data_IF_283951726191
#
_entry.id   IF_283951726191
#
_cell.length_a   1.000
_cell.length_b   1.000
_cell.length_c   1.000
_cell.angle_alpha   90.00
_cell.angle_beta   90.00
_cell.angle_gamma   90.00
#
_symmetry.space_group_name_H-M   'P 1'
#
loop_
_entity.id
_entity.type
_entity.pdbx_description
1 polymer ?
#
# COMPACT_ATOMS: atom_id res chain seq x y z
N UNK A 1 8.69 8.69 12.89
CA UNK A 1 8.38 7.62 12.47
C UNK A 1 9.21 7.75 10.90
N UNK A 2 9.86 6.70 10.35
CA UNK A 2 10.67 7.25 9.21
C UNK A 2 10.52 6.25 8.52
N UNK A 3 9.99 6.39 6.95
CA UNK A 3 9.70 5.97 5.67
C UNK A 3 10.68 4.94 5.46
N UNK A 4 12.27 5.75 5.16
CA UNK A 4 13.18 5.38 4.61
C UNK A 4 13.72 4.18 6.13
N UNK A 5 13.91 3.03 4.94
CA UNK A 5 14.93 2.41 5.60
C UNK A 5 16.43 2.85 5.68
N UNK A 6 17.42 3.34 6.59
CA UNK A 6 18.60 3.46 6.80
C UNK A 6 19.72 2.72 6.27
N UNK A 7 19.89 2.72 5.00
CA UNK A 7 20.98 1.60 4.39
C UNK A 7 22.61 2.48 4.24
N UNK A 8 23.04 1.88 4.86
CA UNK A 8 24.42 2.12 4.97
C UNK A 8 25.25 2.31 4.00
N UNK A 9 24.32 2.18 2.90
CA UNK A 9 24.74 2.00 1.57
C UNK A 9 24.57 3.43 0.74
N UNK A 10 23.68 4.14 1.07
CA UNK A 10 23.09 5.39 0.32
C UNK A 10 21.82 5.01 -0.38
N UNK A 11 21.01 5.64 -0.57
CA UNK A 11 19.89 5.18 -1.41
C UNK A 11 19.63 4.39 -2.52
N UNK A 12 18.85 3.37 -2.44
CA UNK A 12 18.47 2.76 -3.90
C UNK A 12 18.19 3.44 -5.01
N UNK A 13 18.28 3.10 -6.08
CA UNK A 13 17.58 4.15 -7.14
C UNK A 13 16.11 3.49 -7.36
N UNK A 14 15.95 2.94 -7.12
CA UNK A 14 14.10 2.48 -6.87
C UNK A 14 13.58 2.17 -5.98
N UNK A 15 12.02 2.94 -5.40
CA UNK A 15 11.88 2.29 -4.20
C UNK A 15 10.24 2.15 -4.23
N UNK A 16 9.28 1.32 -3.93
CA UNK A 16 7.74 0.56 -3.83
C UNK A 16 7.89 0.85 -2.07
N UNK A 17 6.77 2.49 -1.80
CA UNK A 17 6.56 2.50 -0.55
C UNK A 17 5.13 2.05 -0.72
N UNK A 18 4.50 1.15 0.00
CA UNK A 18 2.85 0.84 0.57
C UNK A 18 3.24 1.48 1.94
N UNK A 19 2.09 2.69 2.18
CA UNK A 19 1.73 3.12 3.21
C UNK A 19 -0.32 3.23 3.36
N UNK A 20 -0.50 3.68 4.78
CA UNK A 20 -1.68 3.29 5.08
C UNK A 20 -2.64 4.67 4.18
N UNK A 21 -2.11 5.48 4.70
CA UNK A 21 -2.76 6.73 3.42
C UNK A 21 -1.59 7.43 2.19
N UNK A 22 -2.30 8.06 1.26
CA UNK A 22 -1.18 8.45 0.46
C UNK A 22 -0.17 9.68 0.46
N UNK A 23 -1.45 10.80 1.10
CA UNK A 23 -0.87 12.01 1.86
C UNK A 23 -0.19 11.86 2.83
N UNK A 24 -0.31 11.67 3.67
CA UNK A 24 0.57 11.53 4.84
C UNK A 24 1.68 10.31 4.32
N UNK A 25 1.71 9.21 3.78
CA UNK A 25 2.92 9.11 3.46
C UNK A 25 3.70 10.01 2.65
N UNK A 26 3.42 10.64 1.36
CA UNK A 26 3.91 11.42 0.63
C UNK A 26 4.55 12.54 1.43
N UNK A 27 3.95 13.35 2.47
CA UNK A 27 4.60 13.70 3.75
C UNK A 27 5.61 13.74 4.40
N UNK A 28 5.50 12.64 5.02
CA UNK A 28 6.62 12.26 5.66
C UNK A 28 8.05 11.58 4.82
N UNK A 29 7.50 10.90 3.55
CA UNK A 29 9.14 10.78 2.68
C UNK A 29 9.64 11.71 2.23
N UNK A 30 8.90 13.32 2.02
CA UNK A 30 8.99 14.38 1.75
C UNK A 30 10.35 15.17 2.63
N UNK A 31 9.63 14.49 4.26
CA UNK A 31 10.72 15.19 5.37
C UNK A 31 11.96 13.91 5.41
N UNK A 32 11.68 12.82 5.26
CA UNK A 32 12.68 11.59 5.67
C UNK A 32 13.49 12.31 4.60
N UNK A 33 13.36 12.65 3.35
CA UNK A 33 14.35 12.33 2.42
C UNK A 33 14.81 14.19 2.27
N UNK A 34 14.78 15.23 2.79
CA UNK A 34 15.54 16.32 3.08
C UNK A 34 16.37 16.10 4.40
N UNK A 35 15.84 15.39 5.18
CA UNK A 35 16.61 15.41 6.04
C UNK A 35 17.93 14.28 5.76
N UNK A 36 17.86 13.12 5.35
CA UNK A 36 18.57 12.23 4.42
C UNK A 36 19.44 12.85 3.54
N UNK A 37 19.32 13.40 2.86
CA UNK A 37 19.62 14.43 1.44
C UNK A 37 20.96 15.84 1.99
N UNK A 38 20.14 16.19 2.70
CA UNK A 38 20.12 17.36 3.29
C UNK A 38 20.03 18.25 2.35
N UNK A 39 18.99 18.26 1.66
CA UNK A 39 18.71 18.94 -0.05
C UNK A 39 17.27 19.48 0.87
N UNK A 40 16.57 20.72 -0.09
CA UNK A 40 15.01 21.00 0.28
C UNK A 40 14.78 20.64 -1.12
N UNK A 41 13.37 20.19 -1.32
CA UNK A 41 12.90 19.55 -2.22
C UNK A 41 11.87 20.80 -2.73
N UNK A 42 11.46 22.15 -1.82
CA UNK A 42 11.09 23.13 -2.62
C UNK A 42 11.54 23.90 -3.00
N UNK A 43 11.75 24.32 -5.22
CA UNK A 43 12.32 25.07 -5.53
C UNK A 43 13.48 24.18 -6.19
N UNK A 44 13.51 22.94 -5.88
CA UNK A 44 14.66 22.32 -6.76
C UNK A 44 14.31 21.46 -7.51
N UNK A 45 15.25 21.83 -8.68
CA UNK A 45 14.45 21.68 -10.49
C UNK A 45 14.87 20.45 -10.46
N UNK A 46 15.04 19.84 -10.17
CA UNK A 46 15.82 17.79 -10.25
C UNK A 46 14.44 17.39 -9.27
N UNK A 47 13.34 17.96 -8.76
CA UNK A 47 12.66 17.27 -7.86
C UNK A 47 11.66 17.15 -8.63
N UNK A 48 10.74 15.79 -8.96
CA UNK A 48 9.47 15.66 -9.49
C UNK A 48 8.93 14.90 -8.97
N UNK A 49 7.41 15.69 -8.54
CA UNK A 49 6.45 15.20 -8.16
C UNK A 49 4.96 14.77 -9.44
N UNK A 50 4.37 13.67 -9.47
CA UNK A 50 3.48 13.36 -9.88
C UNK A 50 2.50 12.56 -8.95
N UNK A 51 1.15 13.01 -9.28
CA UNK A 51 0.14 11.83 -8.84
C UNK A 51 -0.93 11.43 -9.81
N UNK A 52 -1.55 10.48 -9.47
CA UNK A 52 -2.31 9.46 -10.23
C UNK A 52 -3.31 8.82 -9.63
N UNK A 53 -4.51 8.53 -9.93
CA UNK A 53 -5.39 7.78 -8.97
C UNK A 53 -4.91 6.19 -10.13
N UNK A 54 -5.40 6.47 -11.25
CA UNK A 54 -4.56 5.44 -12.17
C UNK A 54 -4.11 5.71 -13.35
N UNK A 55 -2.55 4.89 -13.30
CA UNK A 55 -1.33 5.26 -14.25
C UNK A 55 -1.70 4.51 -15.71
N UNK A 56 -1.84 5.17 -16.44
CA UNK A 56 -1.80 4.34 -17.57
C UNK A 56 -0.37 4.37 -18.69
N UNK A 57 -0.51 3.69 -19.41
CA UNK A 57 0.87 3.89 -20.50
C UNK A 57 1.73 5.08 -20.71
N UNK A 58 0.85 6.45 -21.07
CA UNK A 58 0.94 7.32 -21.71
C UNK A 58 1.34 8.03 -20.36
N UNK A 59 1.55 7.78 -19.12
CA UNK A 59 2.01 8.42 -17.56
C UNK A 59 3.23 7.87 -17.87
N UNK A 60 3.26 6.82 -17.86
CA UNK A 60 5.01 6.15 -17.96
C UNK A 60 5.85 6.95 -18.77
N UNK A 61 4.96 6.91 -20.24
CA UNK A 61 6.07 7.46 -21.15
C UNK A 61 6.95 8.72 -20.70
N UNK A 62 5.60 9.72 -20.63
CA UNK A 62 5.86 11.09 -19.46
C UNK A 62 7.59 11.04 -18.36
N UNK A 63 7.07 10.04 -18.18
CA UNK A 63 7.93 10.02 -16.54
C UNK A 63 8.74 9.32 -17.04
N UNK A 64 9.39 8.27 -18.63
CA UNK A 64 10.33 8.16 -19.16
C UNK A 64 11.41 9.34 -20.05
N UNK A 65 10.40 10.41 -20.73
CA UNK A 65 10.53 11.48 -20.77
C UNK A 65 11.74 12.31 -19.93
N UNK A 66 10.77 13.24 -18.98
CA UNK A 66 11.24 13.60 -17.64
C UNK A 66 12.47 12.99 -16.92
N UNK A 67 12.49 11.76 -16.52
CA UNK A 67 13.70 10.94 -15.95
C UNK A 67 15.26 11.12 -16.88
N UNK A 68 14.48 10.92 -18.81
CA UNK A 68 15.76 10.70 -19.68
C UNK A 68 16.73 12.26 -19.12
N UNK A 69 16.49 13.63 -19.11
CA UNK A 69 17.54 14.16 -19.12
C UNK A 69 18.37 14.13 -17.63
N UNK A 70 19.90 14.41 -17.94
CA UNK A 70 20.54 14.31 -16.66
C UNK A 70 20.10 15.13 -15.64
N UNK A 71 20.03 15.02 -14.36
CA UNK A 71 19.88 15.96 -13.27
C UNK A 71 20.93 16.88 -13.19
N UNK A 72 20.85 18.06 -12.46
CA UNK A 72 21.63 19.15 -12.33
C UNK A 72 22.82 18.24 -10.99
N UNK A 73 22.57 17.07 -10.45
CA UNK A 73 23.00 17.24 -9.01
C UNK A 73 22.39 15.73 -8.44
N UNK A 74 21.52 15.62 -7.92
CA UNK A 74 20.46 14.21 -7.97
C UNK A 74 18.86 14.73 -8.14
N UNK A 75 18.58 13.76 -8.95
CA UNK A 75 17.16 14.09 -8.86
C UNK A 75 16.38 12.96 -8.18
N UNK A 76 15.04 13.23 -7.30
CA UNK A 76 14.03 13.18 -6.87
C UNK A 76 12.84 12.45 -7.36
N UNK A 77 12.03 11.66 -7.94
CA UNK A 77 10.98 11.46 -8.58
C UNK A 77 10.12 10.79 -7.64
N UNK A 78 9.12 11.47 -6.74
CA UNK A 78 8.52 11.02 -6.26
C UNK A 78 6.57 10.84 -7.40
N UNK A 79 5.90 9.53 -7.15
CA UNK A 79 5.05 9.26 -7.89
C UNK A 79 4.36 8.75 -6.93
N UNK A 80 2.91 9.32 -6.61
CA UNK A 80 1.82 9.09 -6.18
C UNK A 80 0.62 8.56 -6.90
N UNK A 81 0.40 7.13 -6.57
CA UNK A 81 -0.44 5.83 -7.39
C UNK A 81 -1.61 5.47 -6.56
N UNK A 82 -2.26 5.45 -7.01
CA UNK A 82 -4.19 4.58 -6.53
C UNK A 82 -3.52 3.07 -7.25
N UNK A 83 -3.48 3.05 -8.75
CA UNK A 83 -3.33 1.72 -9.66
C UNK A 83 -2.52 2.05 -10.38
N UNK A 84 -1.41 1.14 -11.04
CA UNK A 84 -0.65 0.89 -12.29
C UNK A 84 -1.58 -0.19 -12.92
N UNK A 85 -1.70 0.47 -14.51
CA UNK A 85 -2.20 -0.35 -15.14
C UNK A 85 -1.08 -1.66 -15.43
N UNK A 86 -1.55 -2.27 -15.74
CA UNK A 86 -0.23 -3.54 -16.86
C UNK A 86 0.25 -3.39 -17.61
N UNK A 87 -0.28 -2.12 -18.68
CA UNK A 87 0.66 -1.79 -20.04
C UNK A 87 1.32 -0.71 -19.03
N UNK A 88 1.21 0.29 -18.23
CA UNK A 88 2.11 1.14 -17.98
C UNK A 88 3.09 0.63 -16.89
N UNK A 89 2.59 -0.07 -16.21
CA UNK A 89 4.16 -1.81 -15.62
C UNK A 89 5.01 -2.11 -16.34
N UNK A 90 4.80 -2.38 -17.75
CA UNK A 90 5.57 -2.86 -18.65
C UNK A 90 5.90 -1.71 -19.29
N UNK A 91 5.40 -0.29 -19.34
CA UNK A 91 6.54 0.85 -19.85
C UNK A 91 7.66 1.31 -19.01
N UNK A 92 7.38 0.85 -17.67
CA UNK A 92 8.03 1.10 -16.49
C UNK A 92 9.29 0.34 -16.51
N UNK A 93 9.08 -0.81 -17.19
CA UNK A 93 10.45 -1.76 -16.69
C UNK A 93 11.38 -1.35 -17.14
N UNK A 94 11.35 -0.65 -18.57
CA UNK A 94 12.82 -0.05 -19.20
C UNK A 94 13.79 1.16 -18.57
N UNK A 95 12.99 1.87 -18.10
CA UNK A 95 13.60 2.84 -16.73
C UNK A 95 14.08 2.30 -15.75
N UNK A 96 13.44 1.37 -15.19
CA UNK A 96 14.28 0.15 -14.13
C UNK A 96 15.28 -1.03 -14.68
N UNK A 97 15.18 -1.18 -15.90
CA UNK A 97 16.33 -1.79 -16.15
C UNK A 97 18.14 -1.36 -16.33
N UNK A 98 17.79 -0.09 -17.03
CA UNK A 98 18.60 0.38 -16.96
C UNK A 98 18.63 1.95 -16.59
N UNK A 99 18.25 2.73 -15.07
CA UNK A 99 17.96 3.67 -14.02
C UNK A 99 19.08 4.66 -14.41
N UNK A 100 18.53 6.14 -14.68
CA UNK A 100 18.98 7.22 -15.17
C UNK A 100 20.29 7.02 -14.05
N UNK A 101 21.46 7.59 -14.03
CA UNK A 101 22.67 7.73 -12.56
C UNK A 101 22.02 9.12 -11.99
N UNK A 102 22.34 9.32 -10.94
CA UNK A 102 22.10 9.95 -10.04
C UNK A 102 20.15 10.11 -9.60
N UNK A 103 19.65 9.28 -10.09
CA UNK A 103 18.16 9.40 -9.77
C UNK A 103 17.60 8.39 -9.14
N UNK A 104 16.63 9.35 -7.69
CA UNK A 104 16.34 8.01 -6.73
C UNK A 104 14.64 8.56 -7.01
N UNK A 105 13.87 7.06 -7.87
CA UNK A 105 12.39 6.66 -7.49
C UNK A 105 11.61 6.44 -6.63
N UNK A 106 10.61 7.17 -6.47
CA UNK A 106 9.26 6.57 -5.14
C UNK A 106 7.98 6.42 -5.58
N UNK A 107 7.90 5.23 -5.96
CA UNK A 107 6.02 5.19 -6.35
C UNK A 107 5.68 4.45 -4.66
N UNK A 108 4.86 5.33 -4.08
CA UNK A 108 4.27 5.52 -3.13
C UNK A 108 2.58 5.46 -3.37
N UNK A 109 2.01 3.87 -2.81
CA UNK A 109 0.74 3.59 -2.67
C UNK A 109 0.21 3.15 -1.81
N UNK A 110 -1.09 2.64 -1.59
CA UNK A 110 -1.80 2.07 -0.56
C UNK A 110 -1.60 0.52 -0.53
N UNK A 111 -1.15 -0.04 -1.62
CA UNK A 111 -1.23 -1.13 -1.51
C UNK A 111 0.00 -1.98 -2.82
N UNK A 112 0.89 -2.68 -2.72
CA UNK A 112 1.06 -3.52 -3.81
C UNK A 112 0.86 -4.77 -4.35
N UNK A 113 -0.60 -4.96 -4.50
CA UNK A 113 -1.30 -6.31 -4.85
C UNK A 113 -1.36 -6.41 -6.53
N UNK A 114 -1.39 -5.05 -6.79
CA UNK A 114 -1.45 -4.95 -7.96
C UNK A 114 -0.04 -5.64 -8.96
N UNK A 115 1.35 -5.24 -8.16
CA UNK A 115 2.41 -5.23 -8.80
C UNK A 115 2.76 -6.20 -9.45
N UNK A 116 3.34 -6.46 -10.76
CA UNK A 116 3.37 -7.69 -11.50
C UNK A 116 5.11 -7.88 -10.19
N UNK A 117 5.17 -9.24 -10.86
CA UNK A 117 6.61 -9.94 -9.81
C UNK A 117 7.72 -9.20 -11.08
N UNK A 118 7.99 -8.87 -11.78
CA UNK A 118 8.82 -8.26 -13.03
C UNK A 118 8.84 -6.79 -12.43
N UNK A 119 8.21 -6.43 -12.36
CA UNK A 119 8.47 -4.75 -12.00
C UNK A 119 9.01 -4.85 -10.59
N UNK A 120 7.85 -5.65 -9.78
CA UNK A 120 8.27 -5.83 -8.11
C UNK A 120 9.80 -5.99 -8.21
N UNK A 121 10.40 -7.13 -8.87
CA UNK A 121 11.65 -7.30 -8.63
C UNK A 121 12.70 -5.99 -8.94
N UNK A 122 11.95 -5.19 -9.30
CA UNK A 122 13.22 -4.19 -9.36
C UNK A 122 13.13 -2.71 -8.52
N UNK A 123 11.99 -2.93 -7.63
CA UNK A 123 11.84 -1.76 -6.29
C UNK A 123 12.47 -2.57 -5.48
N UNK A 124 12.91 -1.36 -4.29
CA UNK A 124 12.95 -1.94 -2.88
C UNK A 124 11.87 -1.36 -2.14
N UNK A 125 11.11 -2.62 -1.91
CA UNK A 125 9.58 -2.76 -1.20
C UNK A 125 9.61 -2.52 -0.01
N UNK A 126 9.14 -0.95 0.60
CA UNK A 126 9.15 -0.91 1.77
C UNK A 126 7.55 -1.03 2.10
N UNK A 127 6.89 -1.53 3.06
CA UNK A 127 5.70 -1.83 3.62
C UNK A 127 5.58 -0.62 5.23
N UNK A 128 4.87 0.62 4.88
CA UNK A 128 4.76 0.70 6.24
C UNK A 128 4.57 -0.29 7.26
N UNK A 129 5.22 -0.26 8.52
CA UNK A 129 4.26 -1.15 9.29
C UNK A 129 3.25 -0.36 9.47
N UNK A 130 1.97 -0.39 9.47
CA UNK A 130 0.64 -0.23 9.68
C UNK A 130 0.83 -0.28 11.32
N UNK A 131 1.43 0.78 11.99
CA UNK A 131 0.72 0.86 13.52
C UNK A 131 -0.04 0.83 13.25
N UNK A 132 -1.26 -0.32 13.06
CA UNK A 132 -2.53 -0.21 13.74
C UNK A 132 -2.65 0.03 15.37
N UNK A 133 -2.94 1.70 15.27
CA UNK A 133 -3.96 2.06 16.10
C UNK A 133 -5.26 1.23 16.26
N UNK A 134 -5.54 0.39 15.28
CA UNK A 134 -6.22 -0.71 16.23
C UNK A 134 -5.94 -2.19 16.00
N UNK A 135 -4.68 -2.17 16.73
CA UNK A 135 -4.57 -3.73 17.47
C UNK A 135 -5.03 -3.93 19.07
N UNK A 136 -6.18 -2.85 19.08
CA UNK A 136 -7.14 -2.98 20.06
C UNK A 136 -8.82 -3.15 19.90
N UNK A 137 -8.58 -2.77 18.30
CA UNK A 137 -10.16 -2.77 18.42
C UNK A 137 -10.54 -4.26 18.30
N UNK A 138 -9.76 -5.29 16.92
CA UNK A 138 -10.20 -6.58 17.11
C UNK A 138 -10.36 -7.40 18.60
N UNK A 139 -9.54 -7.33 19.49
CA UNK A 139 -9.21 -7.86 20.43
C UNK A 139 -10.50 -7.11 21.24
N UNK A 140 -10.96 -5.75 21.41
CA UNK A 140 -11.70 -5.59 22.05
C UNK A 140 -13.14 -6.19 21.17
N UNK A 141 -13.71 -6.10 19.77
CA UNK A 141 -14.49 -6.74 19.03
C UNK A 141 -14.96 -8.30 19.92
N UNK A 142 -13.52 -9.26 20.00
CA UNK A 142 -13.91 -10.36 20.11
C UNK A 142 -13.91 -10.67 21.87
N UNK A 143 -13.92 -9.59 22.57
CA UNK A 143 -14.60 -9.11 23.91
C UNK A 143 -16.54 -9.11 23.90
N UNK A 144 -16.91 -8.46 23.21
CA UNK A 144 -18.06 -8.14 22.87
C UNK A 144 -18.94 -9.34 22.49
N UNK A 145 -20.25 -9.15 23.47
CA UNK A 145 -21.23 -9.93 22.82
C UNK A 145 -21.60 -10.19 21.81
N UNK A 146 -22.64 -11.56 21.72
CA UNK A 146 -22.49 -11.62 20.28
C UNK A 146 -23.49 -10.62 20.09
N UNK A 147 -24.74 -10.02 20.93
CA UNK A 147 -25.64 -8.78 19.82
C UNK A 147 -24.65 -7.63 19.29
N UNK A 148 -23.85 -7.13 20.32
CA UNK A 148 -23.01 -6.38 20.31
C UNK A 148 -22.10 -6.56 19.01
N UNK A 149 -21.07 -7.79 18.92
CA UNK A 149 -20.63 -8.37 17.61
C UNK A 149 -21.53 -8.06 16.37
N UNK A 150 -22.70 -8.44 16.40
CA UNK A 150 -23.43 -8.46 15.01
C UNK A 150 -23.90 -6.88 14.88
N UNK A 151 -23.99 -5.83 15.57
CA UNK A 151 -24.13 -4.47 15.62
C UNK A 151 -23.22 -3.76 14.88
N UNK A 152 -21.71 -4.59 15.33
CA UNK A 152 -20.66 -3.86 15.04
C UNK A 152 -20.01 -4.33 13.52
N UNK A 153 -20.60 -5.47 13.53
CA UNK A 153 -20.10 -5.93 11.87
C UNK A 153 -21.21 -5.37 10.82
N UNK A 154 -22.34 -5.40 11.45
CA UNK A 154 -23.35 -3.83 10.12
C UNK A 154 -22.57 -3.02 10.07
N UNK A 155 -22.30 -1.66 11.35
CA UNK A 155 -21.50 -1.01 10.45
C UNK A 155 -20.93 -0.72 9.82
N UNK A 156 -19.70 -1.52 9.86
CA UNK A 156 -18.77 -2.05 9.29
C UNK A 156 -19.25 -2.27 8.10
N UNK A 157 -20.40 -3.06 7.22
CA UNK A 157 -20.71 -3.54 5.83
C UNK A 157 -21.05 -2.27 5.85
N UNK A 158 -22.18 -1.64 6.57
CA UNK A 158 -22.09 -0.06 6.10
C UNK A 158 -21.41 1.02 5.09
N UNK A 159 -20.25 0.60 6.12
CA UNK A 159 -19.07 1.91 5.87
C UNK A 159 -18.46 1.42 4.43
N UNK A 160 -18.39 0.36 4.10
CA UNK A 160 -18.07 -0.08 2.59
C UNK A 160 -17.53 -1.30 2.85
N UNK A 161 -16.90 -1.58 0.92
CA UNK A 161 -16.50 -2.55 0.88
C UNK A 161 -14.95 -2.90 0.87
N UNK A 162 -13.99 -1.62 1.45
CA UNK A 162 -12.67 -1.31 1.90
C UNK A 162 -12.49 -1.40 3.36
N UNK A 163 -13.86 -0.97 4.34
CA UNK A 163 -14.00 -1.33 5.44
C UNK A 163 -13.82 -2.86 6.12
N UNK A 164 -14.68 -3.36 5.19
CA UNK A 164 -15.59 -4.18 5.16
C UNK A 164 -13.90 -5.56 5.12
N UNK A 165 -13.16 -5.19 3.85
CA UNK A 165 -12.12 -6.01 4.12
C UNK A 165 -10.83 -5.57 4.28
N UNK A 166 -10.80 -4.52 5.32
CA UNK A 166 -9.54 -3.99 6.16
C UNK A 166 -10.06 -4.78 7.40
N UNK A 167 -11.35 -4.89 7.91
CA UNK A 167 -11.72 -5.38 9.03
C UNK A 167 -11.63 -7.06 9.27
N UNK A 168 -11.83 -7.79 7.67
CA UNK A 168 -11.59 -9.04 7.27
C UNK A 168 -9.87 -9.11 7.44
N UNK A 169 -9.04 -8.08 7.16
CA UNK A 169 -7.71 -8.73 7.37
C UNK A 169 -7.16 -8.28 8.47
N UNK A 170 -7.65 -7.81 9.52
CA UNK A 170 -7.35 -7.73 10.68
C UNK A 170 -7.85 -8.76 11.91
N UNK A 171 -8.69 -9.58 11.79
CA UNK A 171 -8.97 -11.02 12.14
C UNK A 171 -8.26 -12.02 11.89
N UNK A 172 -7.87 -11.88 10.46
CA UNK A 172 -7.46 -13.38 9.61
C UNK A 172 -5.66 -13.10 10.28
N UNK A 173 -4.84 -11.91 10.42
CA UNK A 173 -4.05 -11.55 11.28
C UNK A 173 -3.84 -12.19 12.76
N UNK A 174 -4.62 -11.26 12.99
CA UNK A 174 -5.36 -11.91 15.20
C UNK A 174 -5.29 -13.65 15.05
N UNK A 175 -5.87 -14.09 13.82
CA UNK A 175 -6.19 -15.70 14.43
C UNK A 175 -5.05 -16.16 13.97
N UNK A 176 -4.32 -15.75 12.37
CA UNK A 176 -3.25 -16.92 12.11
C UNK A 176 -1.94 -16.56 13.28
N UNK A 177 -2.22 -16.27 14.02
CA UNK A 177 -1.43 -16.03 15.49
C UNK A 177 -1.29 -17.73 16.10
N UNK A 178 -2.34 -18.73 15.86
CA UNK A 178 -2.74 -19.50 16.52
C UNK A 178 -3.42 -20.44 15.21
N UNK A 179 -3.31 -20.98 13.88
CA UNK A 179 -4.06 -21.29 12.87
C UNK A 179 -4.70 -22.54 13.41
N UNK A 180 -3.82 -23.40 14.77
CA UNK A 180 -4.79 -24.92 14.80
C UNK A 180 -5.58 -24.65 15.64
N UNK A 181 -6.06 -23.64 16.26
CA UNK A 181 -6.94 -23.24 17.23
C UNK A 181 -7.97 -22.78 16.39
N UNK A 182 -7.53 -21.58 15.21
CA UNK A 182 -9.03 -21.23 14.66
C UNK A 182 -9.08 -21.60 13.15
N UNK A 183 -8.51 -22.65 12.70
CA UNK A 183 -8.45 -23.13 11.66
C UNK A 183 -10.07 -22.27 11.00
N UNK A 184 -11.49 -23.02 11.59
CA UNK A 184 -12.27 -22.90 11.08
C UNK A 184 -13.16 -21.44 10.95
N UNK A 185 -12.37 -20.54 11.45
CA UNK A 185 -12.61 -18.85 11.60
C UNK A 185 -12.12 -18.20 10.67
N UNK A 186 -10.81 -18.76 10.26
CA UNK A 186 -9.56 -18.31 9.38
C UNK A 186 -9.89 -19.28 7.90
N UNK A 187 -10.68 -20.12 7.84
CA UNK A 187 -11.31 -20.87 6.50
C UNK A 187 -12.74 -19.76 5.94
N UNK A 188 -13.65 -18.97 6.83
CA UNK A 188 -14.40 -18.69 6.84
C UNK A 188 -13.89 -17.17 6.15
N UNK A 189 -12.91 -16.94 7.08
CA UNK A 189 -12.52 -15.17 6.70
C UNK A 189 -11.87 -15.74 4.69
N UNK A 190 -11.31 -16.42 4.76
CA UNK A 190 -10.30 -16.34 3.39
C UNK A 190 -11.84 -16.71 2.33
N UNK A 191 -12.86 -17.41 3.12
CA UNK A 191 -14.18 -17.96 2.03
C UNK A 191 -14.66 -16.49 1.56
N UNK A 192 -14.74 -15.80 2.75
CA UNK A 192 -15.69 -14.02 2.83
C UNK A 192 -14.90 -13.52 1.90
N UNK A 193 -13.40 -13.61 1.74
CA UNK A 193 -13.01 -12.49 0.87
C UNK A 193 -12.61 -12.51 -0.69
N UNK A 194 -12.88 -14.06 -0.58
CA UNK A 194 -12.88 -14.47 -2.21
C UNK A 194 -15.24 -13.82 -2.82
N UNK A 195 -16.10 -14.02 -1.69
CA UNK A 195 -16.82 -14.01 -1.77
C UNK A 195 -17.03 -12.30 -2.07
N UNK A 196 -16.44 -11.46 -1.46
CA UNK A 196 -16.50 -9.88 -1.45
C UNK A 196 -16.09 -9.42 -2.45
N UNK A 197 -15.31 -10.20 -3.50
CA UNK A 197 -14.68 -9.55 -5.00
C UNK A 197 -16.21 -9.51 -5.98
N UNK A 198 -16.99 -10.51 -5.64
CA UNK A 198 -18.33 -10.60 -6.74
C UNK A 198 -18.93 -9.34 -6.20
N UNK A 199 -19.81 -8.82 -7.45
CA UNK A 199 -20.75 -7.40 -7.36
C UNK A 199 -21.73 -7.54 -6.35
N UNK A 200 -22.71 -8.61 -5.98
CA UNK A 200 -23.62 -9.17 -5.45
C UNK A 200 -23.18 -9.52 -4.50
N UNK A 201 -22.07 -9.27 -3.47
CA UNK A 201 -21.65 -9.95 -2.22
C UNK A 201 -22.71 -9.03 -1.25
N UNK A 202 -23.36 -9.61 -0.52
CA UNK A 202 -23.39 -9.38 0.78
C UNK A 202 -21.93 -9.23 2.11
N UNK A 203 -21.94 -7.63 1.65
CA UNK A 203 -21.05 -7.66 3.00
C UNK A 203 -21.63 -7.80 4.66
N UNK A 204 -22.58 -7.48 4.78
CA UNK A 204 -22.81 -8.00 6.03
C UNK A 204 -23.01 -9.15 6.63
N UNK A 205 -23.76 -10.39 5.27
CA UNK A 205 -23.54 -11.58 5.37
C UNK A 205 -22.32 -12.28 5.33
N UNK A 206 -21.42 -11.83 4.63
CA UNK A 206 -20.31 -12.14 5.04
C UNK A 206 -19.51 -11.90 6.43
N UNK A 207 -19.87 -10.78 7.50
CA UNK A 207 -19.21 -10.79 8.30
C UNK A 207 -19.92 -11.65 9.23
N UNK A 208 -21.09 -11.67 8.87
CA UNK A 208 -22.19 -12.43 9.92
C UNK A 208 -21.62 -13.65 9.86
N UNK A 209 -21.58 -14.22 8.90
CA UNK A 209 -21.13 -16.05 8.62
C UNK A 209 -19.68 -15.90 9.47
N UNK A 210 -19.04 -15.09 9.48
CA UNK A 210 -17.22 -15.18 10.66
C UNK A 210 -17.78 -15.21 11.83
N UNK A 211 -18.44 -14.32 12.34
CA UNK A 211 -18.47 -13.93 13.34
C UNK A 211 -19.99 -15.47 14.28
N UNK A 212 -20.15 -15.88 13.43
CA UNK A 212 -21.03 -17.07 13.93
C UNK A 212 -20.00 -18.06 14.07
N UNK A 213 -19.07 -18.16 13.22
CA UNK A 213 -17.86 -19.09 13.69
C UNK A 213 -16.90 -18.68 14.55
N UNK A 214 -16.83 -17.93 15.29
CA UNK A 214 -16.18 -17.16 16.52
C UNK A 214 -16.72 -17.77 17.99
#
# INVERSE_FOLDING_TARGET
MQLLPHTKTGLHHAYFLSVSERESGINLLKTDLEEELSVSLMGNPDFIFRSYDRMAVDHAHELRELLGNKPLVTRICIVSVGVVLHEAQNALLKIFEDPPSNTHFFMVSETDSYLLPTLRSRFFVHRERRVDTQDGEVEKFLTLSLGEKMTKVSEIAEAGTEATRRFMDELERNFSKDIKTYQNVLSKIIEGKRFLLLPSASRKGILESIVCAL
#
